data_IF_674148522220
#
_entry.id   IF_674148522220
#
_cell.length_a   1.000
_cell.length_b   1.000
_cell.length_c   1.000
_cell.angle_alpha   90.00
_cell.angle_beta   90.00
_cell.angle_gamma   90.00
#
_symmetry.space_group_name_H-M   'P 1'
#
loop_
_entity.id
_entity.type
_entity.pdbx_description
1 polymer ?
#
# COMPACT_ATOMS: atom_id res chain seq x y z
N UNK A 1 -4.26 -47.29 -0.55
CA UNK A 1 -4.31 -45.93 -0.39
C UNK A 1 -2.47 -45.63 0.05
N UNK A 2 -2.41 -44.91 -1.24
CA UNK A 2 -0.76 -44.61 -1.17
C UNK A 2 -0.91 -43.33 -0.31
N UNK A 3 0.08 -43.20 0.67
CA UNK A 3 0.64 -42.07 1.28
C UNK A 3 0.77 -40.76 0.48
N UNK A 4 -0.33 -39.86 0.63
CA UNK A 4 0.13 -38.30 -0.01
C UNK A 4 1.33 -38.03 0.38
N UNK A 5 2.19 -37.66 -0.51
CA UNK A 5 3.74 -36.78 0.12
C UNK A 5 3.27 -36.17 0.97
N UNK A 6 3.65 -36.48 2.19
CA UNK A 6 4.07 -35.48 3.66
C UNK A 6 4.21 -33.66 3.26
N UNK A 7 4.76 -33.56 1.86
CA UNK A 7 5.02 -32.29 1.53
C UNK A 7 3.37 -31.41 1.28
N UNK A 8 2.39 -32.08 1.12
CA UNK A 8 1.25 -31.21 1.04
C UNK A 8 0.13 -31.07 2.39
N UNK A 9 0.69 -31.50 3.34
CA UNK A 9 0.50 -31.48 4.66
C UNK A 9 0.85 -29.99 5.41
N UNK A 10 1.65 -29.08 4.93
CA UNK A 10 1.88 -28.24 5.53
C UNK A 10 0.78 -26.96 5.24
N UNK A 11 0.43 -26.65 4.23
CA UNK A 11 -0.84 -25.99 3.73
C UNK A 11 -2.26 -26.14 4.38
N UNK A 12 -2.74 -27.80 5.14
CA UNK A 12 -3.55 -28.08 5.29
C UNK A 12 -3.01 -28.84 6.60
N UNK A 13 -2.77 -27.99 7.58
CA UNK A 13 -2.48 -28.13 8.99
C UNK A 13 -2.90 -27.18 9.32
N UNK A 14 -4.32 -27.80 10.69
CA UNK A 14 -5.17 -27.54 11.26
C UNK A 14 -4.47 -26.31 12.26
N UNK A 15 -3.04 -26.41 12.64
CA UNK A 15 -2.28 -25.90 13.64
C UNK A 15 -2.01 -24.26 12.88
N UNK A 16 -1.53 -24.66 11.59
CA UNK A 16 -1.05 -23.36 10.70
C UNK A 16 -2.16 -22.66 10.50
N UNK A 17 -3.69 -23.05 9.59
CA UNK A 17 -4.62 -22.72 9.69
C UNK A 17 -5.20 -21.75 11.04
N UNK A 18 -4.97 -22.07 11.68
CA UNK A 18 -5.51 -21.13 13.67
C UNK A 18 -4.80 -19.86 13.82
N UNK A 19 -3.64 -20.55 13.15
CA UNK A 19 -2.30 -19.06 12.99
C UNK A 19 -2.41 -18.04 12.26
N UNK A 20 -3.03 -18.71 10.75
CA UNK A 20 -2.79 -17.75 9.89
C UNK A 20 -4.40 -17.45 9.38
N UNK A 21 -5.49 -17.54 9.82
CA UNK A 21 -6.66 -17.27 10.01
C UNK A 21 -7.20 -16.15 10.58
N UNK A 22 -6.76 -15.80 12.00
CA UNK A 22 -7.11 -14.19 12.65
C UNK A 22 -6.48 -13.33 11.80
N UNK A 23 -5.47 -13.58 11.70
CA UNK A 23 -4.54 -12.64 10.73
C UNK A 23 -5.03 -12.32 9.20
N UNK A 24 -5.36 -13.35 8.14
CA UNK A 24 -5.93 -12.98 7.23
C UNK A 24 -7.68 -12.61 7.04
N UNK A 25 -8.33 -12.24 8.26
CA UNK A 25 -9.47 -11.89 8.68
C UNK A 25 -9.28 -11.01 9.04
N UNK A 26 -8.58 -10.47 9.79
CA UNK A 26 -8.42 -8.85 10.12
C UNK A 26 -7.58 -8.31 8.66
N UNK A 27 -6.75 -8.82 7.80
CA UNK A 27 -6.59 -8.09 6.45
C UNK A 27 -8.08 -8.31 6.05
N UNK A 28 -8.58 -8.81 5.75
CA UNK A 28 -9.34 -9.13 4.97
C UNK A 28 -10.48 -7.59 5.02
N UNK A 29 -11.00 -8.01 6.17
CA UNK A 29 -12.14 -6.82 7.12
C UNK A 29 -11.31 -5.20 6.85
N UNK A 30 -10.22 -5.60 6.79
CA UNK A 30 -9.44 -4.10 7.21
C UNK A 30 -9.56 -3.22 5.65
N UNK A 31 -9.12 -4.35 4.53
CA UNK A 31 -9.28 -3.97 3.16
C UNK A 31 -10.78 -3.82 3.02
N UNK A 32 -11.91 -4.13 2.89
CA UNK A 32 -13.13 -3.94 2.95
C UNK A 32 -13.77 -2.82 3.87
N UNK A 33 -13.09 -2.20 5.15
CA UNK A 33 -13.66 -1.19 5.60
C UNK A 33 -12.80 -0.15 5.03
N UNK A 34 -11.61 0.29 4.55
CA UNK A 34 -11.14 0.95 3.56
C UNK A 34 -11.57 1.14 2.19
N UNK A 35 -12.35 0.24 1.54
CA UNK A 35 -12.40 0.48 0.29
C UNK A 35 -14.61 1.06 0.15
N UNK A 36 -15.34 0.51 1.27
CA UNK A 36 -16.15 1.37 1.85
C UNK A 36 -16.09 2.62 2.03
N UNK A 37 -15.13 2.54 3.23
CA UNK A 37 -15.31 4.04 3.24
C UNK A 37 -14.63 5.15 2.43
N UNK A 38 -13.62 4.59 1.56
CA UNK A 38 -13.28 5.37 -0.02
C UNK A 38 -14.56 5.34 -0.85
N UNK A 39 -15.20 4.71 -0.84
CA UNK A 39 -16.45 4.97 -1.79
C UNK A 39 -17.74 5.48 -1.13
N UNK A 40 -17.66 5.74 0.28
CA UNK A 40 -18.93 6.12 1.04
C UNK A 40 -18.54 7.83 0.53
N UNK A 41 -16.96 8.73 0.83
CA UNK A 41 -16.89 9.62 0.84
C UNK A 41 -15.95 10.32 -0.42
N UNK A 42 -16.05 9.16 -1.29
CA UNK A 42 -16.13 9.82 -2.81
C UNK A 42 -17.44 10.37 -3.58
N UNK A 43 -18.42 9.76 -2.71
CA UNK A 43 -19.85 10.71 -3.55
C UNK A 43 -20.40 11.73 -3.01
N UNK A 44 -19.34 12.26 -1.67
CA UNK A 44 -18.94 13.85 -0.95
C UNK A 44 -18.65 14.60 -1.41
N UNK A 45 -19.12 15.60 -2.18
CA UNK A 45 -18.15 17.28 -2.14
C UNK A 45 -17.47 17.22 -1.01
N UNK A 46 -16.09 18.24 -1.26
CA UNK A 46 -15.59 18.53 -0.39
C UNK A 46 -15.71 19.89 -0.28
N UNK A 47 -15.90 20.73 1.01
CA UNK A 47 -16.22 22.09 0.70
C UNK A 47 -15.22 22.58 0.75
N UNK A 48 -13.83 22.37 -0.03
CA UNK A 48 -12.82 22.93 -1.05
C UNK A 48 -13.49 23.26 -2.38
N UNK A 49 -14.16 22.36 -2.98
CA UNK A 49 -14.23 22.58 -4.18
C UNK A 49 -13.44 22.55 -5.38
N UNK A 50 -12.27 21.71 -4.98
CA UNK A 50 -11.46 21.93 -5.94
C UNK A 50 -10.83 20.61 -5.92
N UNK A 51 -10.27 20.34 -7.21
CA UNK A 51 -9.92 18.82 -7.50
C UNK A 51 -8.84 18.62 -6.96
N UNK A 52 -8.48 17.07 -6.80
CA UNK A 52 -7.29 16.53 -5.27
C UNK A 52 -6.35 17.00 -5.28
N UNK A 53 -5.74 16.98 -7.09
CA UNK A 53 -4.25 17.43 -7.25
C UNK A 53 -4.17 18.61 -6.94
N UNK A 54 -5.29 19.56 -7.22
CA UNK A 54 -4.64 21.25 -7.02
C UNK A 54 -4.63 20.93 -5.32
N UNK A 55 -5.80 20.15 -4.22
CA UNK A 55 -5.34 20.67 -2.99
C UNK A 55 -3.67 19.76 -2.76
N UNK A 56 -3.47 19.11 -2.94
CA UNK A 56 -2.19 18.27 -3.07
C UNK A 56 -1.29 19.41 -3.37
N UNK A 57 -1.23 20.14 -4.47
CA UNK A 57 0.01 21.26 -4.76
C UNK A 57 -0.32 22.38 -4.13
N UNK A 58 -0.97 23.06 -3.61
CA UNK A 58 -1.56 23.82 -2.96
C UNK A 58 -0.81 23.63 -1.25
N UNK A 59 -1.20 22.82 -0.56
CA UNK A 59 -0.31 22.26 0.51
C UNK A 59 1.29 22.14 0.11
N UNK A 60 1.81 21.24 -1.11
CA UNK A 60 2.99 21.46 -0.94
C UNK A 60 3.62 22.50 -0.81
N UNK A 61 3.23 23.58 -1.95
CA UNK A 61 3.30 25.30 -2.16
C UNK A 61 3.70 25.82 -0.68
N UNK A 62 2.26 25.86 0.19
CA UNK A 62 2.31 26.49 1.65
C UNK A 62 3.49 25.66 1.99
N UNK A 63 4.04 24.75 2.35
CA UNK A 63 5.05 24.79 2.89
C UNK A 63 6.67 24.89 2.17
N UNK A 64 6.50 25.10 0.71
CA UNK A 64 7.96 25.42 0.34
C UNK A 64 8.55 24.40 -0.61
N UNK A 65 7.61 23.07 -1.15
CA UNK A 65 7.88 21.52 -1.54
C UNK A 65 7.65 21.79 -2.85
N UNK A 66 7.96 23.23 -3.54
CA UNK A 66 7.91 23.23 -5.21
C UNK A 66 8.48 22.29 -5.95
N UNK A 67 9.50 21.40 -5.41
CA UNK A 67 9.89 20.12 -6.26
C UNK A 67 9.55 19.36 -6.25
N UNK A 68 8.50 18.76 -5.62
CA UNK A 68 7.63 17.63 -5.49
C UNK A 68 6.31 17.78 -6.70
N UNK A 69 6.90 16.95 -7.90
CA UNK A 69 5.22 16.99 -8.81
C UNK A 69 4.35 16.32 -8.53
N UNK A 70 3.05 16.78 -8.86
CA UNK A 70 2.10 15.92 -8.62
C UNK A 70 1.49 15.21 -10.21
N UNK A 71 1.38 13.64 -9.88
CA UNK A 71 1.27 13.12 -11.38
C UNK A 71 0.04 12.18 -11.23
N UNK A 72 -0.64 12.08 -12.40
CA UNK A 72 -1.62 10.71 -12.23
C UNK A 72 -0.96 9.28 -12.20
N UNK A 73 -1.64 8.05 -11.61
CA UNK A 73 -1.34 6.50 -11.84
C UNK A 73 -2.16 6.24 -12.18
N UNK A 74 -2.46 4.94 -13.21
CA UNK A 74 -3.41 4.22 -13.06
C UNK A 74 -3.84 2.98 -11.88
N UNK A 75 -5.54 2.87 -12.03
CA UNK A 75 -5.40 2.38 -11.07
C UNK A 75 -6.17 2.68 -9.74
N UNK A 76 -7.01 1.68 -9.22
CA UNK A 76 -7.69 2.35 -7.75
C UNK A 76 -6.68 2.34 -6.54
N UNK A 77 -7.13 3.59 -5.28
CA UNK A 77 -5.87 3.24 -4.25
C UNK A 77 -4.55 3.21 -4.52
N UNK A 78 -4.09 3.57 -5.69
CA UNK A 78 -2.58 3.46 -5.85
C UNK A 78 -1.95 4.37 -5.72
N UNK A 79 -2.33 5.91 -4.45
CA UNK A 79 -2.21 7.09 -4.52
C UNK A 79 -0.84 6.55 -3.79
N UNK A 80 0.50 7.37 -3.75
CA UNK A 80 1.58 7.45 -2.71
C UNK A 80 2.53 8.42 -3.11
N UNK A 81 3.15 8.46 -2.27
CA UNK A 81 4.27 9.80 -2.42
C UNK A 81 5.75 8.75 -2.59
N UNK A 82 6.66 8.99 -3.65
CA UNK A 82 7.80 8.49 -3.87
C UNK A 82 8.86 9.44 -3.41
N UNK A 83 9.59 9.03 -2.30
CA UNK A 83 10.71 10.12 -1.70
C UNK A 83 11.98 10.20 -3.13
N UNK A 84 12.24 8.95 -3.40
CA UNK A 84 13.21 8.63 -4.16
C UNK A 84 12.94 9.97 -6.02
N UNK A 85 12.20 9.96 -5.97
CA UNK A 85 11.90 10.60 -7.22
C UNK A 85 11.17 11.92 -7.29
N UNK A 86 10.52 12.34 -6.13
CA UNK A 86 10.09 13.26 -5.49
C UNK A 86 9.23 13.81 -5.99
N UNK A 87 7.61 13.07 -6.55
CA UNK A 87 6.72 12.75 -6.90
C UNK A 87 5.51 12.25 -6.20
N UNK A 88 4.48 13.09 -6.14
CA UNK A 88 3.18 12.56 -5.57
C UNK A 88 2.46 11.65 -6.43
N UNK A 89 1.87 10.89 -6.49
CA UNK A 89 1.35 10.17 -7.71
C UNK A 89 -0.56 10.05 -6.89
N UNK A 90 -1.44 10.41 -7.72
CA UNK A 90 -2.54 10.71 -7.69
C UNK A 90 -3.21 9.24 -8.49
N UNK A 91 -4.08 8.26 -7.73
CA UNK A 91 -5.07 7.45 -8.94
C UNK A 91 -5.94 7.92 -9.79
N UNK A 92 -6.58 7.45 -10.43
CA UNK A 92 -7.48 8.13 -11.67
C UNK A 92 -8.82 8.38 -11.01
N UNK A 93 -9.33 7.98 -9.72
CA UNK A 93 -10.32 8.20 -9.38
C UNK A 93 -10.04 9.33 -8.63
N UNK A 94 -9.07 9.46 -8.26
CA UNK A 94 -8.69 10.79 -7.08
C UNK A 94 -7.81 11.85 -7.92
N UNK A 95 -7.43 11.85 -8.89
CA UNK A 95 -6.72 12.83 -9.42
C UNK A 95 -7.58 14.57 -9.51
N UNK A 96 -8.25 14.20 -10.16
CA UNK A 96 -9.30 15.19 -10.82
C UNK A 96 -10.37 15.40 -10.09
N UNK A 97 -10.54 14.30 -8.84
CA UNK A 97 -11.90 14.38 -8.17
C UNK A 97 -11.91 15.42 -6.69
N UNK A 98 -13.47 16.33 -6.85
CA UNK A 98 -13.15 17.20 -5.77
C UNK A 98 -14.04 16.58 -4.60
N UNK A 99 -13.74 15.13 -4.86
CA UNK A 99 -14.97 14.56 -3.32
C UNK A 99 -13.87 14.73 -2.26
N UNK A 100 -14.60 14.33 -0.55
CA UNK A 100 -14.09 14.34 0.70
C UNK A 100 -12.94 13.27 0.48
N UNK A 101 -13.22 11.85 0.11
CA UNK A 101 -12.16 11.27 -0.16
C UNK A 101 -11.18 11.67 -1.06
N UNK A 102 -10.94 11.69 -2.67
CA UNK A 102 -10.33 12.56 -2.71
C UNK A 102 -8.95 13.68 -2.27
N UNK A 103 -9.53 14.53 -1.99
CA UNK A 103 -8.89 15.62 -1.05
C UNK A 103 -8.72 15.60 0.07
N UNK A 104 -8.85 14.16 1.06
CA UNK A 104 -8.06 13.60 1.86
C UNK A 104 -7.11 12.54 1.64
N UNK A 105 -7.21 11.87 0.17
CA UNK A 105 -6.18 11.21 -0.11
C UNK A 105 -4.94 12.00 -0.27
N UNK A 106 -5.36 13.17 -1.06
CA UNK A 106 -4.11 13.92 -1.74
C UNK A 106 -3.51 14.80 -0.46
N UNK A 107 -4.34 15.10 0.54
CA UNK A 107 -3.52 15.62 1.86
C UNK A 107 -2.77 14.57 2.56
N UNK A 108 -2.77 13.40 2.85
CA UNK A 108 -2.15 12.61 3.11
C UNK A 108 -0.86 12.37 2.49
N UNK A 109 -0.98 12.21 1.25
CA UNK A 109 0.31 11.62 0.07
C UNK A 109 1.19 13.36 0.73
N UNK A 110 0.26 14.32 0.71
CA UNK A 110 0.69 15.26 0.53
C UNK A 110 1.76 15.60 2.00
N UNK A 111 1.12 15.11 3.04
CA UNK A 111 1.74 14.96 4.26
C UNK A 111 2.66 13.72 4.27
N UNK A 112 3.17 12.90 3.77
CA UNK A 112 4.51 12.30 3.40
C UNK A 112 5.55 13.04 2.67
N UNK A 113 5.21 13.51 1.87
CA UNK A 113 6.30 14.46 1.39
C UNK A 113 6.98 15.11 2.28
N UNK A 114 6.12 16.19 3.10
CA UNK A 114 6.42 17.13 4.29
C UNK A 114 7.09 15.91 4.97
N UNK A 115 6.81 14.88 5.51
CA UNK A 115 7.95 14.31 6.50
C UNK A 115 8.93 13.37 5.74
N UNK A 116 8.90 13.83 5.03
CA UNK A 116 10.37 12.93 4.21
C UNK A 116 11.32 14.25 4.10
N UNK A 117 10.74 15.30 3.59
CA UNK A 117 11.81 16.98 3.99
C UNK A 117 12.20 16.78 5.36
N UNK A 118 11.56 17.00 6.26
CA UNK A 118 12.07 16.64 7.82
C UNK A 118 12.40 15.39 8.12
N UNK A 119 12.71 14.70 7.33
CA UNK A 119 13.46 13.38 7.71
C UNK A 119 12.71 12.46 8.77
N UNK A 120 11.43 13.07 8.95
CA UNK A 120 10.83 11.96 10.04
C UNK A 120 11.23 10.63 10.35
N UNK A 121 11.71 10.71 11.63
CA UNK A 121 12.57 8.91 11.94
C UNK A 121 11.83 7.82 11.24
N UNK A 122 10.39 7.10 11.56
CA UNK A 122 9.31 6.39 11.48
C UNK A 122 9.02 6.30 9.92
N UNK A 123 9.15 7.49 9.21
CA UNK A 123 9.04 7.28 7.90
C UNK A 123 10.52 6.61 7.09
N UNK A 124 11.50 7.13 7.48
CA UNK A 124 12.86 6.72 7.19
C UNK A 124 12.95 5.39 7.38
N UNK A 125 12.67 4.74 8.81
CA UNK A 125 12.25 3.93 9.44
C UNK A 125 11.44 2.52 8.38
N UNK A 126 10.53 3.29 7.92
CA UNK A 126 9.72 2.27 7.44
C UNK A 126 10.26 2.31 5.74
N UNK A 127 10.65 3.38 5.23
CA UNK A 127 11.94 3.06 3.56
C UNK A 127 12.93 2.38 3.55
N UNK A 128 13.58 1.83 4.94
CA UNK A 128 15.16 1.26 4.82
C UNK A 128 14.49 0.14 5.15
N UNK A 129 12.80 -0.33 5.43
CA UNK A 129 12.65 -1.76 5.83
C UNK A 129 12.22 -2.38 4.84
N UNK A 130 11.76 -1.67 3.76
CA UNK A 130 10.87 -2.04 2.12
C UNK A 130 12.47 -2.92 1.66
N UNK A 131 13.54 -2.50 1.05
CA UNK A 131 13.95 -3.37 0.15
C UNK A 131 14.25 -4.75 1.37
N UNK A 132 14.65 -4.65 2.38
CA UNK A 132 15.01 -5.84 3.40
C UNK A 132 13.47 -6.81 3.13
N UNK A 133 12.49 -6.74 3.54
CA UNK A 133 11.24 -6.91 3.70
C UNK A 133 10.96 -7.62 1.95
N UNK A 134 10.97 -6.72 1.31
CA UNK A 134 10.94 -7.56 -0.49
C UNK A 134 11.87 -8.74 -0.62
N UNK A 135 13.67 -8.15 -0.19
CA UNK A 135 14.36 -9.76 -0.30
C UNK A 135 13.91 -10.61 0.33
N UNK A 136 13.22 -10.65 1.68
CA UNK A 136 12.93 -11.71 2.75
C UNK A 136 12.01 -12.80 1.87
N UNK A 137 10.78 -11.41 1.70
CA UNK A 137 9.84 -12.29 0.56
C UNK A 137 10.08 -13.47 -0.44
N UNK A 138 11.04 -12.66 -1.49
CA UNK A 138 11.73 -13.54 -2.70
C UNK A 138 12.14 -14.34 -2.07
N UNK A 139 13.13 -14.65 -0.96
CA UNK A 139 14.11 -15.31 -0.87
C UNK A 139 13.30 -16.76 -0.15
N UNK A 140 12.36 -15.96 0.60
CA UNK A 140 11.35 -17.40 1.03
C UNK A 140 10.75 -18.33 -0.03
N UNK A 141 10.16 -17.59 -0.86
CA UNK A 141 9.40 -17.97 -1.76
C UNK A 141 10.69 -18.95 -2.96
N UNK A 142 11.49 -18.76 -3.28
CA UNK A 142 12.51 -19.38 -3.40
C UNK A 142 12.64 -20.78 -2.90
N UNK A 143 12.99 -20.66 -1.31
CA UNK A 143 13.29 -21.42 -0.46
C UNK A 143 12.18 -22.58 -0.61
N UNK A 144 11.26 -22.21 -0.59
CA UNK A 144 9.64 -22.90 -1.05
C UNK A 144 9.74 -23.84 -1.77
N UNK A 145 9.57 -23.50 -3.18
CA UNK A 145 9.82 -23.77 -4.43
C UNK A 145 11.16 -24.80 -4.36
N UNK A 146 12.78 -24.64 -4.28
CA UNK A 146 13.42 -25.32 -4.30
C UNK A 146 12.98 -26.56 -3.20
N UNK A 147 13.00 -26.36 -2.19
CA UNK A 147 12.98 -27.31 -1.02
C UNK A 147 11.66 -27.74 -1.74
N UNK A 148 10.33 -27.57 -2.19
CA UNK A 148 9.08 -28.73 -3.06
C UNK A 148 10.13 -29.23 -3.83
N UNK A 149 10.59 -28.48 -5.20
CA UNK A 149 11.22 -29.33 -5.86
C UNK A 149 12.24 -30.29 -5.75
N UNK A 150 13.22 -30.36 -4.54
CA UNK A 150 13.73 -31.50 -3.96
C UNK A 150 13.03 -32.34 -3.37
N UNK A 151 11.82 -32.09 -2.62
CA UNK A 151 10.98 -33.28 -2.27
C UNK A 151 10.32 -34.11 -3.27
N UNK A 152 9.99 -33.87 -4.10
CA UNK A 152 9.21 -34.31 -5.35
C UNK A 152 10.40 -35.14 -6.43
N UNK A 153 11.82 -34.91 -6.35
CA UNK A 153 12.77 -35.58 -6.74
C UNK A 153 13.79 -36.41 -5.97
N UNK A 154 13.39 -36.62 -4.60
CA UNK A 154 13.93 -37.06 -3.57
C UNK A 154 12.99 -38.25 -2.93
#
# INVERSE_FOLDING_TARGET
MEDLPAVFIPFFDPLYLLLIAPAFILAMWAQNRVKSTYHKYSQVGSSAGIPAHLAARRLLDAVGLTNVEVKRVPGELSDHYDPKQKVLRLSDGVFDSSSLAAVAIAAHEAGHAMQDEIKYPFLMLRTAMVPITSFGSRFGYFMLIGGFLLAVFT
#
